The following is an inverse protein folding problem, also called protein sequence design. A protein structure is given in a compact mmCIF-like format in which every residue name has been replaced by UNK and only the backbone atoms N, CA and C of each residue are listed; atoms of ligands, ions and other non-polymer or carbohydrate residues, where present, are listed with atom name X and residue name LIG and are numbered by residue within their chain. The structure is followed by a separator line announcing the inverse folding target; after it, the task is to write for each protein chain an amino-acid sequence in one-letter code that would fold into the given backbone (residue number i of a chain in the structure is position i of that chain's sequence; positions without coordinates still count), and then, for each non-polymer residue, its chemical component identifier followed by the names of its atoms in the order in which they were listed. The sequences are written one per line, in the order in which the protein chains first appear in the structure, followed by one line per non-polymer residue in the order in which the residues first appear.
data_IF_064523771916
#
_entry.id   IF_064523771916
#
_cell.length_a   1.000
_cell.length_b   1.000
_cell.length_c   1.000
_cell.angle_alpha   90.00
_cell.angle_beta   90.00
_cell.angle_gamma   90.00
#
_symmetry.space_group_name_H-M   'P 1'
#
loop_
_entity.id
_entity.type
_entity.pdbx_description
1 polymer ?
#
# COMPACT_ATOMS: atom_id res chain seq x y z
N UNK A 1 25.76 22.20 -21.33
CA UNK A 1 25.50 20.56 -20.75
C UNK A 1 25.25 19.59 -21.91
N UNK A 2 25.90 18.20 -21.74
CA UNK A 2 25.55 17.22 -22.10
C UNK A 2 24.37 16.33 -21.85
N UNK A 3 23.87 15.96 -22.47
CA UNK A 3 22.69 15.01 -22.31
C UNK A 3 23.43 14.02 -21.35
N UNK A 4 24.52 13.63 -20.90
CA UNK A 4 24.87 12.39 -20.22
C UNK A 4 25.67 13.10 -18.92
N UNK A 5 25.59 14.35 -18.71
CA UNK A 5 25.89 15.04 -17.46
C UNK A 5 25.03 15.05 -16.40
N UNK A 6 23.70 13.99 -16.46
CA UNK A 6 22.97 13.64 -15.09
C UNK A 6 23.36 11.98 -14.98
N UNK A 7 24.38 11.18 -15.62
CA UNK A 7 25.17 10.28 -15.29
C UNK A 7 26.31 10.28 -14.43
N UNK A 8 27.19 11.65 -14.85
CA UNK A 8 27.87 12.47 -13.80
C UNK A 8 27.30 12.43 -12.52
N UNK A 9 26.27 13.51 -12.58
CA UNK A 9 25.59 13.70 -11.08
C UNK A 9 25.18 12.23 -10.09
N UNK A 10 25.17 11.13 -11.28
CA UNK A 10 24.61 10.05 -10.82
C UNK A 10 25.37 9.70 -9.88
N UNK A 11 27.15 9.47 -10.51
CA UNK A 11 27.97 9.00 -10.02
C UNK A 11 28.27 9.84 -8.50
N UNK A 12 28.25 10.85 -8.76
CA UNK A 12 28.61 12.16 -7.68
C UNK A 12 27.80 11.72 -6.41
N UNK A 13 26.62 11.55 -6.53
CA UNK A 13 25.19 11.07 -5.74
C UNK A 13 26.01 9.66 -4.47
N UNK A 14 26.47 8.67 -5.26
CA UNK A 14 26.83 7.98 -4.50
C UNK A 14 27.92 7.97 -3.81
N UNK A 15 28.93 9.51 -3.44
CA UNK A 15 29.48 10.14 -2.58
C UNK A 15 28.97 10.64 -1.48
N UNK A 16 27.73 10.88 -1.62
CA UNK A 16 26.60 11.31 -0.76
C UNK A 16 25.25 10.81 -0.31
N UNK A 17 25.49 9.81 0.42
CA UNK A 17 24.47 8.74 0.72
C UNK A 17 23.09 9.55 1.70
N UNK A 18 23.21 10.43 2.23
CA UNK A 18 22.04 10.90 2.51
C UNK A 18 21.19 11.62 1.63
N UNK A 19 21.82 12.66 0.48
CA UNK A 19 21.54 12.81 -0.30
C UNK A 19 20.37 12.14 -1.50
N UNK A 20 21.24 11.14 -1.60
CA UNK A 20 20.46 9.71 -2.29
C UNK A 20 19.45 9.50 -2.24
N UNK A 21 19.47 9.24 -0.68
CA UNK A 21 18.28 8.59 0.18
C UNK A 21 17.11 10.22 0.04
N UNK A 22 17.53 10.81 -0.09
CA UNK A 22 16.70 12.01 -0.13
C UNK A 22 15.95 12.13 -1.38
N UNK A 23 16.73 11.77 -2.63
CA UNK A 23 16.83 11.90 -4.29
C UNK A 23 15.83 10.63 -4.44
N UNK A 24 16.06 9.20 -3.88
CA UNK A 24 15.56 8.27 -3.70
C UNK A 24 13.80 8.41 -3.92
N UNK A 25 13.86 9.03 -2.28
CA UNK A 25 12.51 8.79 -1.80
C UNK A 25 12.00 10.07 -2.44
N UNK A 26 12.36 11.38 -3.08
CA UNK A 26 11.39 12.08 -3.93
C UNK A 26 11.04 11.75 -4.96
N UNK A 27 12.06 10.41 -5.79
CA UNK A 27 11.67 9.89 -7.04
C UNK A 27 10.29 8.81 -6.82
N UNK A 28 10.40 8.58 -5.81
CA UNK A 28 9.43 7.41 -5.66
C UNK A 28 8.10 8.18 -5.54
N UNK A 29 7.89 9.42 -4.85
CA UNK A 29 7.09 9.98 -4.52
C UNK A 29 6.09 10.64 -5.68
N UNK A 30 7.37 11.46 -6.84
CA UNK A 30 6.85 11.63 -7.85
C UNK A 30 6.44 10.91 -8.65
N UNK A 31 7.00 9.42 -8.91
CA UNK A 31 6.07 8.24 -9.61
C UNK A 31 4.97 7.91 -8.77
N UNK A 32 4.62 8.22 -7.90
CA UNK A 32 3.35 7.68 -7.03
C UNK A 32 2.23 8.42 -7.49
N UNK A 33 3.10 10.00 -7.84
CA UNK A 33 1.54 10.80 -8.45
C UNK A 33 0.95 10.70 -9.53
N UNK A 34 2.36 10.37 -10.32
CA UNK A 34 2.20 10.18 -11.83
C UNK A 34 1.18 9.00 -11.99
N UNK A 35 1.18 7.99 -11.10
CA UNK A 35 -0.17 7.02 -10.95
C UNK A 35 -1.13 7.48 -10.76
N UNK A 36 -1.45 8.40 -9.31
CA UNK A 36 -2.42 8.97 -9.67
C UNK A 36 -2.94 9.82 -10.53
N UNK A 37 -2.11 10.45 -11.19
CA UNK A 37 -2.28 11.56 -12.16
C UNK A 37 -3.15 10.22 -13.41
N UNK A 38 -2.58 9.59 -13.99
CA UNK A 38 -3.01 8.39 -14.88
C UNK A 38 -4.69 7.96 -14.32
N UNK A 39 -4.65 7.25 -13.20
CA UNK A 39 -5.94 7.16 -12.61
C UNK A 39 -7.25 8.66 -12.98
N UNK A 40 -6.90 9.13 -11.97
CA UNK A 40 -7.84 10.65 -12.47
C UNK A 40 -8.24 10.95 -13.88
N UNK A 41 -6.97 10.31 -14.74
CA UNK A 41 -7.61 10.67 -16.39
C UNK A 41 -8.18 9.48 -16.93
N UNK A 42 -8.15 8.16 -16.16
CA UNK A 42 -8.77 7.07 -16.66
C UNK A 42 -10.48 6.94 -16.21
N UNK A 43 -10.79 7.59 -15.15
CA UNK A 43 -11.92 8.22 -14.17
C UNK A 43 -12.92 9.19 -14.96
N UNK A 44 -12.48 9.89 -15.34
CA UNK A 44 -12.85 11.20 -16.13
C UNK A 44 -13.59 10.86 -17.38
N UNK A 45 -13.09 9.55 -17.88
CA UNK A 45 -13.48 9.11 -19.24
C UNK A 45 -14.52 8.11 -19.19
N UNK A 46 -15.16 8.26 -18.22
CA UNK A 46 -16.35 7.09 -18.05
C UNK A 46 -16.24 5.77 -17.87
N UNK A 47 -15.07 5.22 -17.74
CA UNK A 47 -14.13 3.86 -17.70
C UNK A 47 -15.17 3.32 -16.49
N UNK A 48 -15.61 2.42 -16.70
CA UNK A 48 -16.42 1.70 -15.56
C UNK A 48 -15.81 1.47 -13.95
N UNK A 49 -16.57 2.80 -13.99
CA UNK A 49 -16.06 3.35 -12.66
C UNK A 49 -15.83 2.07 -11.21
N UNK A 50 -16.82 1.03 -11.17
CA UNK A 50 -16.99 0.02 -10.54
C UNK A 50 -15.77 -1.04 -10.44
N UNK A 51 -15.51 -1.50 -11.83
CA UNK A 51 -14.25 -2.26 -12.11
C UNK A 51 -12.73 -1.53 -11.64
N UNK A 52 -12.49 -0.10 -12.35
CA UNK A 52 -11.56 0.35 -11.56
C UNK A 52 -11.49 0.70 -10.26
N UNK A 53 -12.01 1.35 -9.53
CA UNK A 53 -12.02 1.68 -8.10
C UNK A 53 -11.72 0.41 -7.32
N UNK A 54 -11.48 -0.95 -7.38
CA UNK A 54 -11.31 -1.91 -6.70
C UNK A 54 -10.36 -2.84 -7.52
N UNK A 55 -10.36 -3.27 -8.52
CA UNK A 55 -9.21 -3.86 -9.16
C UNK A 55 -7.71 -3.07 -9.44
N UNK A 56 -8.31 -2.25 -10.38
CA UNK A 56 -7.30 -1.09 -11.24
C UNK A 56 -6.82 -0.36 -10.11
N UNK A 57 -7.75 0.83 -9.13
CA UNK A 57 -7.30 1.88 -8.89
C UNK A 57 -5.91 0.99 -7.40
N UNK A 58 -6.71 0.13 -7.15
CA UNK A 58 -5.34 -0.54 -5.98
C UNK A 58 -4.17 -0.75 -6.31
N UNK A 59 -4.09 -1.53 -7.89
CA UNK A 59 -2.67 -1.87 -8.67
C UNK A 59 -2.37 -0.87 -8.50
N UNK A 60 -2.58 0.06 -9.45
CA UNK A 60 -1.96 1.34 -9.62
C UNK A 60 -1.09 2.05 -8.90
N UNK A 61 -1.83 2.53 -8.02
CA UNK A 61 -2.05 3.31 -6.61
C UNK A 61 -0.60 2.22 -5.91
N UNK A 62 -0.61 1.13 -5.53
CA UNK A 62 -0.07 0.36 -5.00
C UNK A 62 1.30 -0.18 -5.83
N UNK A 63 1.48 -0.01 -7.42
CA UNK A 63 2.59 -0.19 -8.24
C UNK A 63 3.72 -0.02 -7.55
N UNK A 64 3.87 1.82 -7.28
CA UNK A 64 5.09 1.38 -6.30
C UNK A 64 5.48 1.09 -5.51
N UNK A 65 4.74 0.31 -4.55
CA UNK A 65 5.22 -0.19 -3.62
C UNK A 65 5.80 -1.87 -3.76
N UNK A 66 4.32 -2.56 -5.11
CA UNK A 66 4.83 -3.60 -5.63
C UNK A 66 6.28 -3.82 -6.58
N UNK A 67 7.15 -2.67 -7.19
CA UNK A 67 8.04 -2.41 -7.76
C UNK A 67 9.14 -2.49 -6.55
N UNK A 68 8.96 -1.66 -5.70
CA UNK A 68 9.57 -0.87 -4.53
C UNK A 68 9.93 -2.82 -4.07
N UNK A 69 9.20 -3.50 -3.32
CA UNK A 69 9.03 -4.62 -3.32
C UNK A 69 10.19 -5.77 -4.06
N UNK A 70 9.80 -5.87 -5.18
CA UNK A 70 10.64 -6.66 -5.77
C UNK A 70 11.86 -6.29 -6.26
N UNK A 71 12.14 -5.12 -6.55
CA UNK A 71 13.71 -4.43 -6.65
C UNK A 71 14.02 -4.23 -5.24
N UNK A 72 13.70 -4.03 -4.35
CA UNK A 72 13.94 -4.35 -3.11
C UNK A 72 14.87 -5.88 -2.52
N UNK A 73 13.66 -6.76 -3.18
CA UNK A 73 14.51 -8.22 -2.87
C UNK A 73 15.47 -8.40 -3.32
N UNK A 74 16.06 -7.59 -4.61
CA UNK A 74 17.12 -8.26 -5.43
C UNK A 74 18.40 -6.96 -5.01
N UNK A 75 17.92 -5.62 -4.62
CA UNK A 75 18.82 -4.75 -4.43
C UNK A 75 19.07 -4.74 -2.88
N UNK A 76 17.85 -4.51 -2.16
CA UNK A 76 17.87 -4.20 -0.44
C UNK A 76 18.08 -5.49 0.53
N UNK A 77 18.23 -5.39 1.39
CA UNK A 77 18.04 -6.62 2.48
C UNK A 77 16.35 -7.20 2.51
N UNK A 78 15.95 -8.58 2.18
CA UNK A 78 14.98 -8.49 2.03
C UNK A 78 14.03 -9.04 3.35
N UNK A 79 14.65 -8.55 4.09
CA UNK A 79 13.86 -7.97 5.51
C UNK A 79 12.86 -6.96 5.69
N UNK A 80 13.66 -6.44 5.03
CA UNK A 80 13.09 -4.83 4.43
C UNK A 80 11.89 -4.90 4.10
N UNK A 81 11.89 -5.56 3.32
CA UNK A 81 10.53 -5.81 1.99
C UNK A 81 9.32 -5.93 3.16
N UNK A 82 9.54 -6.75 3.92
CA UNK A 82 8.39 -6.70 5.04
C UNK A 82 8.19 -5.67 5.84
N UNK A 83 8.99 -5.22 6.38
CA UNK A 83 9.07 -4.30 7.54
C UNK A 83 8.21 -3.00 6.93
N UNK A 84 8.62 -2.39 5.85
CA UNK A 84 8.22 -1.77 4.88
C UNK A 84 6.51 -1.93 4.85
N UNK A 85 6.81 -3.19 3.67
CA UNK A 85 4.77 -3.27 3.69
C UNK A 85 4.09 -3.60 5.57
N UNK A 86 4.60 -3.78 6.43
CA UNK A 86 3.71 -3.44 7.37
C UNK A 86 3.83 -2.20 7.86
N UNK A 87 4.79 -1.40 7.41
CA UNK A 87 4.75 -0.04 7.40
C UNK A 87 3.66 0.97 7.23
N UNK A 88 3.72 0.83 5.72
CA UNK A 88 2.62 1.05 4.56
C UNK A 88 1.28 0.66 5.45
N UNK A 89 1.12 -1.05 5.59
CA UNK A 89 -0.18 -0.95 6.20
C UNK A 89 -0.89 -0.50 7.56
N UNK A 90 0.25 -0.71 8.09
CA UNK A 90 -0.26 -0.06 9.71
C UNK A 90 -0.01 1.99 9.46
N UNK A 91 0.86 2.43 8.81
CA UNK A 91 0.36 4.13 8.12
C UNK A 91 -1.15 4.18 8.07
N UNK A 92 -1.62 3.42 6.80
CA UNK A 92 -2.66 2.99 5.99
C UNK A 92 -3.76 3.05 7.19
N UNK A 93 -3.88 1.96 7.52
CA UNK A 93 -4.88 1.80 8.61
C UNK A 93 -5.09 2.39 9.43
N UNK A 94 -3.98 3.06 10.47
CA UNK A 94 -4.12 3.98 11.82
C UNK A 94 -3.99 5.48 11.12
N UNK A 95 -2.73 6.24 10.84
CA UNK A 95 -2.49 7.50 10.26
C UNK A 95 -3.09 8.22 9.24
N UNK A 96 -2.94 7.27 8.43
CA UNK A 96 -4.23 8.27 7.18
C UNK A 96 -5.93 8.33 7.67
N UNK A 97 -6.05 6.90 7.60
CA UNK A 97 -7.32 6.59 8.48
C UNK A 97 -7.75 7.45 9.43
N UNK A 98 -7.15 7.88 9.86
CA UNK A 98 -7.70 8.49 11.38
C UNK A 98 -7.06 9.91 11.02
N UNK A 99 -6.07 10.14 10.00
CA UNK A 99 -5.89 11.82 9.23
C UNK A 99 -7.05 12.13 8.55
N UNK A 100 -7.59 11.16 7.90
CA UNK A 100 -8.65 11.47 6.62
C UNK A 100 -9.96 11.62 8.00
N UNK A 101 -9.97 11.02 8.69
CA UNK A 101 -11.58 10.86 9.42
C UNK A 101 -11.72 12.28 10.93
N UNK A 102 -9.99 12.52 10.67
CA UNK A 102 -10.02 13.95 11.64
C UNK A 102 -10.09 15.10 10.41
N UNK A 103 -9.78 15.39 9.68
CA UNK A 103 -10.02 16.46 8.84
C UNK A 103 -10.98 16.43 7.51
N UNK A 104 -11.49 15.38 7.18
CA UNK A 104 -12.51 15.22 6.32
C UNK A 104 -14.05 15.08 7.26
N UNK A 105 -13.86 14.36 7.89
CA UNK A 105 -15.10 14.24 9.22
C UNK A 105 -15.50 12.65 9.32
N UNK A 106 -16.64 12.25 9.44
CA UNK A 106 -17.11 10.89 10.14
C UNK A 106 -16.76 9.74 8.63
N UNK A 107 -16.23 9.23 9.03
CA UNK A 107 -15.84 8.23 7.97
C UNK A 107 -17.05 7.53 7.41
N UNK A 108 -17.58 6.84 6.48
CA UNK A 108 -18.89 6.41 5.74
C UNK A 108 -19.01 4.61 4.86
N UNK A 109 -19.25 3.97 6.07
CA UNK A 109 -18.65 2.45 5.80
C UNK A 109 -19.67 2.28 4.45
N UNK A 110 -21.16 3.17 3.77
CA UNK A 110 -21.80 3.43 2.99
C UNK A 110 -22.41 4.43 2.33
N UNK A 111 -21.76 4.51 1.13
CA UNK A 111 -22.38 6.20 0.78
C UNK A 111 -23.29 5.84 -0.73
N UNK A 112 -24.15 4.50 -0.48
CA UNK A 112 -25.38 4.41 -1.79
C UNK A 112 -26.94 4.91 -1.20
N UNK A 113 -26.91 6.27 -1.60
CA UNK A 113 -28.31 7.18 -1.21
C UNK A 113 -28.77 6.10 -2.86
N UNK A 114 -29.96 5.02 -2.38
CA UNK A 114 -30.52 3.67 -3.03
C UNK A 114 -31.19 2.91 -2.80
N UNK A 115 -31.73 1.83 -3.24
CA UNK A 115 -32.62 0.77 -2.72
C UNK A 115 -31.73 0.20 -1.66
N UNK A 116 -32.42 -0.55 -0.46
CA UNK A 116 -31.58 -1.15 0.59
C UNK A 116 -30.51 -1.98 0.19
N UNK A 117 -30.93 -2.75 -1.08
CA UNK A 117 -30.17 -4.36 -1.74
C UNK A 117 -28.59 -3.47 -1.96
N UNK A 118 -28.49 -2.41 -2.60
CA UNK A 118 -27.77 -2.00 -3.15
C UNK A 118 -26.46 -1.50 -1.72
N UNK A 119 -27.01 -0.76 -0.85
CA UNK A 119 -25.96 -0.54 0.16
C UNK A 119 -25.77 -1.65 0.95
N UNK A 120 -26.66 -2.73 1.04
CA UNK A 120 -26.26 -3.77 1.60
C UNK A 120 -24.99 -4.67 0.82
N UNK A 121 -25.15 -4.58 -0.32
CA UNK A 121 -23.83 -5.39 -1.20
C UNK A 121 -22.46 -4.63 -0.96
N UNK A 122 -22.18 -3.14 -1.08
CA UNK A 122 -21.17 -2.22 -0.73
C UNK A 122 -20.70 -2.28 0.67
N UNK A 123 -21.47 -2.55 1.44
CA UNK A 123 -21.21 -3.03 2.74
C UNK A 123 -20.07 -4.44 3.38
N UNK A 124 -21.23 -5.02 1.97
CA UNK A 124 -20.74 -6.66 2.10
C UNK A 124 -19.34 -7.21 1.87
N UNK A 125 -19.36 -6.14 0.72
CA UNK A 125 -17.97 -6.16 -0.12
C UNK A 125 -17.11 -4.99 0.42
N UNK A 126 -17.25 -4.60 1.10
CA UNK A 126 -16.25 -3.71 2.41
C UNK A 126 -15.88 -4.41 3.14
N UNK A 127 -16.48 -5.11 3.92
CA UNK A 127 -16.57 -6.29 4.89
C UNK A 127 -15.13 -7.37 4.59
N UNK A 128 -16.03 -8.22 3.52
CA UNK A 128 -15.11 -8.79 2.59
C UNK A 128 -13.75 -8.40 2.38
N UNK A 129 -13.29 -7.04 2.23
CA UNK A 129 -12.22 -6.20 1.94
C UNK A 129 -11.23 -6.55 3.27
N UNK A 130 -12.01 -6.11 4.37
CA UNK A 130 -11.55 -5.95 5.86
C UNK A 130 -10.64 -7.37 6.19
N UNK A 131 -11.80 -8.46 5.83
CA UNK A 131 -11.54 -9.59 6.19
C UNK A 131 -10.08 -10.12 5.29
N UNK A 132 -10.55 -10.16 4.44
CA UNK A 132 -9.26 -10.59 3.26
C UNK A 132 -7.96 -9.62 3.18
N UNK A 133 -8.26 -8.67 4.02
CA UNK A 133 -6.73 -7.90 4.36
C UNK A 133 -6.55 -8.20 6.24
N UNK A 134 -7.08 -8.20 6.96
CA UNK A 134 -6.86 -9.24 8.29
C UNK A 134 -6.60 -10.85 8.23
N UNK A 135 -6.99 -11.53 7.14
CA UNK A 135 -6.26 -12.91 6.66
C UNK A 135 -5.19 -12.77 6.65
N UNK A 136 -4.94 -12.05 5.55
CA UNK A 136 -3.79 -11.27 5.08
C UNK A 136 -2.40 -10.97 6.17
N UNK A 137 -2.95 -10.69 6.99
CA UNK A 137 -1.69 -10.16 8.19
C UNK A 137 -2.11 -11.16 8.84
N UNK A 138 -2.67 -12.10 9.14
CA UNK A 138 -2.57 -13.07 10.04
C UNK A 138 -1.63 -14.40 9.18
N UNK A 139 -2.07 -14.92 8.31
CA UNK A 139 -1.41 -15.30 7.09
C UNK A 139 0.50 -14.61 6.83
N UNK A 140 0.37 -13.67 6.77
CA UNK A 140 2.16 -12.96 6.84
C UNK A 140 2.57 -13.28 8.02
N UNK A 141 2.03 -13.30 9.53
CA UNK A 141 2.57 -13.68 10.78
C UNK A 141 3.00 -14.62 10.84
N UNK A 142 2.23 -15.94 10.38
CA UNK A 142 2.59 -17.43 10.58
C UNK A 142 3.50 -17.88 9.70
N UNK A 143 3.53 -16.96 8.33
CA UNK A 143 4.94 -17.62 7.16
C UNK A 143 6.57 -16.48 7.87
N UNK A 144 6.32 -15.84 8.70
CA UNK A 144 7.97 -14.82 9.03
C UNK A 144 7.88 -15.75 10.81
N UNK A 145 6.94 -16.26 11.33
CA UNK A 145 7.49 -16.94 12.44
C UNK A 145 8.58 -17.37 12.48
N UNK A 146 9.21 -18.58 11.34
CA UNK A 146 10.02 -18.97 11.28
C UNK A 146 11.07 -18.54 11.27
N UNK A 147 11.36 -17.26 10.70
CA UNK A 147 12.30 -16.18 10.44
C UNK A 147 12.41 -16.20 8.46
N UNK A 148 11.77 -17.23 7.77
CA UNK A 148 11.89 -17.51 6.74
C UNK A 148 10.68 -17.25 5.58
N UNK A 149 10.28 -16.40 4.90
CA UNK A 149 9.36 -16.40 4.07
C UNK A 149 9.45 -17.01 2.72
N UNK A 150 9.25 -18.84 2.72
CA UNK A 150 9.38 -19.40 1.54
C UNK A 150 8.45 -19.24 0.26
N UNK A 151 8.96 -19.36 -0.87
CA UNK A 151 8.20 -19.68 -2.15
C UNK A 151 6.60 -19.97 -2.22
N UNK A 152 6.47 -21.24 -0.97
CA UNK A 152 5.15 -21.55 -0.77
C UNK A 152 4.38 -20.87 0.10
N UNK A 153 4.76 -19.95 1.16
CA UNK A 153 4.01 -18.54 1.80
C UNK A 153 3.95 -17.79 0.73
N UNK A 154 4.81 -17.30 -0.62
CA UNK A 154 4.34 -16.66 -1.55
C UNK A 154 3.61 -16.72 -2.44
N UNK A 155 3.28 -17.90 -2.46
CA UNK A 155 2.38 -18.83 -3.14
C UNK A 155 0.80 -18.27 -2.45
N UNK A 156 0.55 -18.62 -0.93
CA UNK A 156 -0.34 -18.39 -0.25
C UNK A 156 -0.82 -17.02 -0.09
N UNK A 157 -0.32 -16.33 -0.52
CA UNK A 157 -0.26 -14.85 -0.07
C UNK A 157 -0.48 -14.24 -1.53
N UNK A 158 0.05 -14.46 -2.71
CA UNK A 158 -0.39 -13.99 -3.67
C UNK A 158 -1.85 -14.82 -4.00
N UNK A 159 -1.89 -16.32 -3.31
CA UNK A 159 -3.44 -16.71 -3.93
C UNK A 159 -4.43 -15.91 -3.08
N UNK A 160 -4.20 -15.95 -2.28
CA UNK A 160 -5.42 -14.83 -0.95
C UNK A 160 -5.60 -13.62 -2.27
N UNK A 161 -4.57 -12.49 -2.47
CA UNK A 161 -4.75 -11.56 -3.43
C UNK A 161 -5.92 -11.65 -4.30
N UNK A 162 -5.34 -12.55 -5.37
CA UNK A 162 -5.97 -12.92 -6.78
C UNK A 162 -7.46 -13.74 -6.31
N UNK A 163 -7.55 -14.81 -5.20
CA UNK A 163 -8.41 -15.45 -4.77
C UNK A 163 -9.68 -14.35 -4.40
N UNK A 164 -9.50 -13.49 -3.47
CA UNK A 164 -9.82 -11.92 -3.19
C UNK A 164 -10.39 -11.00 -4.33
N UNK A 165 -10.01 -10.97 -5.50
CA UNK A 165 -10.51 -10.39 -6.20
C UNK A 165 -10.78 -10.95 -7.34
N UNK A 166 -11.07 -12.39 -7.69
CA UNK A 166 -11.47 -13.32 -8.41
C UNK A 166 -12.95 -13.02 -7.77
N UNK A 167 -13.31 -13.36 -5.98
CA UNK A 167 -14.41 -13.40 -5.74
C UNK A 167 -15.31 -11.69 -6.05
N UNK A 168 -14.56 -10.71 -6.06
CA UNK A 168 -14.94 -9.53 -5.83
C UNK A 168 -15.32 -9.37 -7.35
N UNK A 169 -14.59 -9.42 -8.71
CA UNK A 169 -14.70 -9.64 -9.87
C UNK A 169 -16.61 -10.60 -9.86
N UNK A 170 -16.31 -12.02 -9.28
CA UNK A 170 -18.07 -12.68 -9.58
C UNK A 170 -18.88 -11.77 -8.86
N UNK A 171 -19.10 -11.33 -8.12
CA UNK A 171 -19.96 -10.20 -7.28
C UNK A 171 -20.35 -9.27 -7.79
N UNK A 172 -19.59 -8.79 -8.78
CA UNK A 172 -20.10 -7.04 -9.08
C UNK A 172 -20.30 -7.61 -10.79
N UNK A 173 -20.18 -8.65 -11.18
CA UNK A 173 -20.55 -8.88 -12.51
C UNK A 173 -19.87 -8.49 -13.74
N UNK A 174 -20.05 -8.65 -15.07
CA UNK A 174 -19.76 -8.01 -16.12
C UNK A 174 -19.75 -6.59 -16.47
N UNK A 175 -19.06 -5.67 -16.31
CA UNK A 175 -18.99 -3.95 -16.77
C UNK A 175 -19.64 -3.63 -17.70
N UNK A 176 -20.17 -2.69 -17.38
CA UNK A 176 -21.21 -2.29 -18.89
C UNK A 176 -20.41 -1.80 -19.94
N UNK A 177 -21.15 -2.38 -21.00
CA UNK A 177 -20.73 -1.94 -23.15
C UNK A 177 -19.74 -0.68 -22.95
N UNK A 178 -18.31 -1.15 -23.20
CA UNK A 178 -17.75 -0.08 -23.16
C UNK A 178 -17.47 0.70 -24.45
N UNK A 179 -17.50 1.98 -24.48
CA UNK A 179 -16.59 2.41 -25.51
C UNK A 179 -15.15 2.08 -25.77
N UNK A 180 -14.52 1.93 -27.01
CA UNK A 180 -13.70 1.49 -26.81
C UNK A 180 -12.22 2.66 -26.43
N UNK A 181 -11.14 2.38 -25.77
CA UNK A 181 -10.27 3.28 -25.62
C UNK A 181 -9.62 3.87 -27.06
N UNK A 182 -9.35 5.23 -27.13
CA UNK A 182 -8.58 5.64 -28.50
C UNK A 182 -7.41 4.91 -28.13
N UNK A 183 -6.13 4.20 -29.04
CA UNK A 183 -5.03 4.05 -28.86
C UNK A 183 -4.45 5.20 -28.93
N UNK A 184 -4.68 6.07 -28.86
CA UNK A 184 -3.18 7.28 -28.55
C UNK A 184 -3.31 7.45 -26.94
N UNK A 185 -4.60 7.43 -26.48
CA UNK A 185 -5.02 7.27 -24.84
C UNK A 185 -4.24 6.03 -24.10
N UNK A 186 -4.26 4.61 -24.67
CA UNK A 186 -3.71 3.59 -24.40
C UNK A 186 -1.58 3.65 -24.79
N UNK A 187 -1.52 4.33 -25.73
CA UNK A 187 0.11 4.46 -26.31
C UNK A 187 0.94 5.50 -24.55
N UNK A 188 -0.38 6.59 -24.76
CA UNK A 188 0.16 7.48 -23.29
C UNK A 188 0.29 7.02 -22.11
N UNK A 189 -0.89 6.39 -21.66
CA UNK A 189 -0.69 5.74 -20.37
C UNK A 189 0.45 4.48 -20.41
N UNK A 190 0.76 3.66 -21.29
CA UNK A 190 1.67 2.77 -21.08
C UNK A 190 3.10 3.37 -20.91
N UNK A 191 3.44 4.19 -21.97
CA UNK A 191 4.34 5.67 -21.93
C UNK A 191 4.94 6.06 -20.20
N UNK A 192 3.46 6.27 -20.04
CA UNK A 192 3.73 6.88 -18.47
C UNK A 192 4.06 5.99 -17.75
N UNK A 193 3.45 4.28 -17.27
CA UNK A 193 3.40 3.54 -16.88
C UNK A 193 5.16 3.05 -16.85
N UNK A 194 6.15 3.12 -17.97
CA UNK A 194 7.29 2.60 -18.18
C UNK A 194 8.01 3.97 -17.90
N UNK A 195 7.88 5.26 -17.81
CA UNK A 195 8.17 6.51 -17.15
C UNK A 195 8.13 6.25 -15.41
N UNK A 196 7.49 5.99 -14.77
CA UNK A 196 7.19 5.24 -13.34
C UNK A 196 7.78 3.95 -13.08
N UNK A 197 8.16 3.20 -13.99
CA UNK A 197 9.02 2.29 -13.65
C UNK A 197 10.12 2.60 -13.56
N UNK A 198 10.98 3.23 -14.65
CA UNK A 198 11.81 3.82 -14.83
C UNK A 198 12.25 4.61 -13.14
N UNK A 199 11.63 5.85 -12.60
CA UNK A 199 11.88 6.00 -11.62
C UNK A 199 11.88 5.11 -10.57
N UNK A 200 11.09 4.20 -10.38
CA UNK A 200 10.68 3.71 -9.18
C UNK A 200 11.82 2.44 -8.95
N UNK A 201 12.97 2.50 -10.04
CA UNK A 201 14.05 1.53 -10.07
C UNK A 201 15.23 2.53 -9.71
N UNK A 202 15.53 3.83 -10.24
CA UNK A 202 15.97 4.75 -10.09
C UNK A 202 16.05 4.98 -8.22
N UNK A 203 14.64 5.21 -8.08
CA UNK A 203 14.49 5.38 -6.57
C UNK A 203 15.03 4.25 -5.60
N UNK A 204 14.80 2.74 -6.11
CA UNK A 204 14.84 1.71 -5.58
C UNK A 204 16.63 2.17 -5.19
N UNK A 205 17.49 2.10 -6.13
CA UNK A 205 18.74 2.34 -6.39
C UNK A 205 19.48 3.50 -4.97
N UNK A 206 19.00 4.64 -5.27
CA UNK A 206 19.13 5.77 -4.16
C UNK A 206 19.21 5.49 -3.09
N UNK A 207 17.78 5.06 -2.83
CA UNK A 207 17.28 3.91 -1.27
C UNK A 207 18.57 3.51 -0.71
N UNK A 208 18.53 2.12 -2.07
CA UNK A 208 20.34 1.24 -1.50
C UNK A 208 20.89 2.18 -0.46
N UNK A 209 21.71 2.91 -1.67
CA UNK A 209 22.59 3.44 -1.67
C UNK A 209 22.50 4.35 -0.36
N UNK A 210 21.72 5.16 -0.08
CA UNK A 210 21.80 6.01 1.08
C UNK A 210 21.29 4.90 2.61
N UNK A 211 20.37 3.89 2.19
CA UNK A 211 20.17 2.83 3.28
C UNK A 211 21.76 2.00 3.87
N UNK A 212 22.38 1.81 3.20
CA UNK A 212 24.12 1.00 3.28
C UNK A 212 24.73 1.91 4.35
N UNK A 213 24.72 3.36 4.47
CA UNK A 213 25.43 4.30 4.69
C UNK A 213 24.67 4.53 6.06
N UNK A 214 23.28 4.50 6.05
CA UNK A 214 22.01 4.21 7.64
C UNK A 214 22.27 3.35 8.62
N UNK A 215 22.42 2.31 7.63
CA UNK A 215 22.09 0.63 8.37
C UNK A 215 23.36 1.14 9.93
N UNK A 216 24.64 1.49 10.19
CA UNK A 216 24.68 1.57 11.35
C UNK A 216 24.27 2.76 12.20
N UNK A 217 23.50 3.51 11.69
CA UNK A 217 22.86 3.96 12.87
C UNK A 217 21.43 4.05 13.24
N UNK A 218 20.93 3.20 12.62
CA UNK A 218 19.18 3.06 12.66
C UNK A 218 18.90 1.97 12.32
N UNK A 219 17.96 0.97 12.95
CA UNK A 219 17.86 -0.68 12.73
C UNK A 219 17.07 -0.84 11.78
N UNK A 220 16.84 -1.76 11.34
CA UNK A 220 16.67 -1.90 9.96
C UNK A 220 15.12 -2.04 9.76
N UNK A 221 14.74 -2.62 11.17
CA UNK A 221 13.20 -2.71 11.13
C UNK A 221 12.03 -1.18 11.25
N UNK A 222 12.94 0.05 11.90
CA UNK A 222 12.68 1.21 11.93
C UNK A 222 12.83 1.88 10.73
N UNK A 223 14.02 1.61 9.95
CA UNK A 223 13.57 1.76 8.70
C UNK A 223 12.75 1.68 7.44
N UNK A 224 12.33 0.25 7.34
CA UNK A 224 11.61 -0.10 6.84
C UNK A 224 10.06 0.59 7.26
N UNK A 225 9.80 0.61 8.39
CA UNK A 225 8.75 1.38 8.61
C UNK A 225 8.72 2.91 7.95
N UNK A 226 9.54 3.80 8.39
CA UNK A 226 9.48 4.92 7.41
C UNK A 226 9.30 4.84 6.21
N UNK A 227 10.32 4.02 5.29
CA UNK A 227 9.70 3.94 4.08
C UNK A 227 8.42 3.43 3.78
N UNK A 228 7.94 2.59 4.73
CA UNK A 228 6.39 2.33 4.51
C UNK A 228 5.53 3.84 4.65
N UNK A 229 5.56 4.15 5.61
CA UNK A 229 4.73 5.35 5.81
C UNK A 229 5.21 6.03 5.01
N UNK A 230 6.46 6.56 4.19
CA UNK A 230 6.71 7.47 2.81
C UNK A 230 6.26 6.76 1.52
N UNK A 231 6.01 5.65 1.25
CA UNK A 231 4.71 5.28 0.47
C UNK A 231 3.96 5.31 -0.06
N UNK A 232 2.89 5.64 1.40
CA UNK A 232 1.34 5.50 1.60
C UNK A 232 1.13 7.49 1.24
N UNK A 233 2.22 8.22 1.68
CA UNK A 233 2.06 9.71 1.28
C UNK A 233 1.20 9.98 0.48
N UNK A 234 1.49 9.77 -0.85
CA UNK A 234 1.16 10.42 -2.22
C UNK A 234 -0.22 9.64 -2.64
N UNK A 235 -0.39 8.27 -1.73
CA UNK A 235 -2.19 8.45 -2.09
C UNK A 235 -3.04 8.19 -0.67
N UNK A 236 -2.78 8.92 0.18
CA UNK A 236 -3.26 9.92 1.49
C UNK A 236 -3.32 10.47 1.34
N UNK A 237 -2.82 11.88 -0.31
CA UNK A 237 -3.38 13.12 -0.33
C UNK A 237 -4.70 12.74 -1.40
N UNK A 238 -4.45 11.73 -2.01
CA UNK A 238 -5.64 11.38 -3.09
C UNK A 238 -6.56 11.05 -2.59
N UNK A 239 -6.59 10.36 -1.47
CA UNK A 239 -7.75 9.42 -0.29
C UNK A 239 -8.28 10.39 0.72
N UNK A 240 -7.28 11.91 0.89
CA UNK A 240 -8.33 12.83 1.67
C UNK A 240 -9.11 13.58 0.22
N UNK A 241 -8.25 14.08 -0.55
CA UNK A 241 -9.03 15.17 -1.58
C UNK A 241 -10.48 14.16 -2.03
N UNK A 242 -10.57 12.57 -2.23
CA UNK A 242 -11.54 11.53 -2.70
C UNK A 242 -13.00 12.03 -1.69
N UNK A 243 -12.04 11.44 -0.29
CA UNK A 243 -12.85 11.85 0.74
C UNK A 243 -13.67 13.08 1.36
N UNK A 244 -12.90 13.89 0.87
CA UNK A 244 -13.87 15.32 0.90
C UNK A 244 -15.06 15.59 0.04
N UNK A 245 -14.93 15.05 -1.20
CA UNK A 245 -15.47 14.78 -2.53
C UNK A 245 -17.20 14.00 -2.62
N UNK A 246 -16.23 12.54 -1.86
CA UNK A 246 -17.14 11.35 -2.50
C UNK A 246 -17.44 10.48 -1.09
N UNK A 247 -16.82 10.81 -0.10
CA UNK A 247 -17.28 10.14 1.18
C UNK A 247 -15.82 8.68 1.40
N UNK A 248 -16.83 7.60 1.01
CA UNK A 248 -16.56 6.09 0.90
C UNK A 248 -15.65 5.71 0.09
N UNK A 249 -15.34 6.47 -1.27
CA UNK A 249 -14.68 6.04 -2.35
C UNK A 249 -13.38 6.01 -1.64
N UNK A 250 -13.05 6.72 -0.78
CA UNK A 250 -11.27 6.83 -0.33
C UNK A 250 -11.00 5.50 0.77
N UNK A 251 -11.90 5.05 1.10
CA UNK A 251 -12.00 3.57 2.17
C UNK A 251 -11.81 2.62 1.14
N UNK A 252 -12.51 2.21 0.30
CA UNK A 252 -12.44 0.86 -1.01
C UNK A 252 -10.80 0.83 -1.37
N UNK A 253 -10.30 2.29 -1.69
CA UNK A 253 -8.91 2.48 -2.07
C UNK A 253 -7.70 1.71 -1.20
N UNK A 254 -7.90 2.32 0.15
CA UNK A 254 -7.60 2.15 1.10
C UNK A 254 -7.12 0.70 1.92
N UNK A 255 -8.14 -0.01 1.53
CA UNK A 255 -8.26 -1.72 2.13
C UNK A 255 -8.09 -2.51 0.89
N UNK A 256 -7.60 -1.70 -0.30
CA UNK A 256 -7.32 -2.12 -1.72
C UNK A 256 -5.77 -2.34 -1.56
N UNK A 257 -5.39 -0.86 -1.31
CA UNK A 257 -3.92 -0.64 -0.99
C UNK A 257 -3.11 -1.77 0.09
N UNK A 258 -4.17 -1.90 1.02
CA UNK A 258 -3.62 -2.81 1.89
C UNK A 258 -3.32 -4.73 1.78
N UNK A 259 -4.39 -4.98 1.01
CA UNK A 259 -4.12 -6.31 -0.29
C UNK A 259 -3.48 -6.09 -1.02
N UNK A 260 -2.95 -5.01 -1.74
CA UNK A 260 -1.42 -5.08 -2.51
C UNK A 260 -0.43 -5.09 -1.67
N UNK A 261 -0.40 -4.54 -0.79
CA UNK A 261 1.17 -4.56 0.11
C UNK A 261 1.41 -5.90 0.89
N UNK A 262 0.60 -6.29 1.61
CA UNK A 262 1.19 -7.30 1.90
C UNK A 262 0.89 -8.63 1.13
N UNK A 263 -0.47 -8.97 0.92
CA UNK A 263 -0.85 -10.42 0.35
C UNK A 263 0.08 -10.30 -1.31
N UNK A 264 0.17 -9.30 -1.82
CA UNK A 264 0.56 -9.22 -3.12
C UNK A 264 2.44 -9.14 -3.28
N UNK A 265 2.51 -7.90 -2.81
CA UNK A 265 3.93 -7.53 -2.61
C UNK A 265 4.74 -8.80 -2.19
N UNK A 266 4.08 -8.82 -0.55
CA UNK A 266 5.60 -9.92 -0.14
C UNK A 266 5.08 -11.10 -0.84
N UNK A 267 4.35 -11.22 -1.47
CA UNK A 267 3.70 -12.42 -1.74
C UNK A 267 4.81 -12.66 -3.31
N UNK A 268 4.95 -11.53 -4.18
CA UNK A 268 5.02 -12.05 -5.26
C UNK A 268 6.94 -11.90 -4.60
N UNK A 269 7.76 -10.90 -3.66
CA UNK A 269 9.15 -10.32 -3.40
C UNK A 269 9.01 -12.30 -3.35
N UNK A 270 8.54 -12.71 -2.41
CA UNK A 270 9.44 -14.25 -1.80
C UNK A 270 9.14 -15.06 -2.74
N UNK A 271 8.30 -15.36 -4.23
CA UNK A 271 8.30 -16.18 -5.05
C UNK A 271 9.77 -15.70 -5.98
N UNK A 272 10.56 -14.59 -6.27
CA UNK A 272 11.47 -14.34 -6.53
C UNK A 272 12.26 -15.12 -5.81
N UNK A 273 12.69 -14.47 -4.37
CA UNK A 273 13.78 -15.39 -4.18
C UNK A 273 13.04 -15.48 -2.03
N UNK A 274 13.66 -16.66 -1.28
CA UNK A 274 12.66 -16.65 -0.03
C UNK A 274 13.10 -15.24 0.99
N UNK A 275 12.55 -14.59 1.39
CA UNK A 275 12.73 -13.37 2.29
C UNK A 275 13.11 -13.60 3.55
N UNK A 276 14.31 -13.80 3.82
CA UNK A 276 14.88 -13.69 5.56
C UNK A 276 14.23 -12.66 6.32
N UNK A 277 14.22 -13.00 7.26
CA UNK A 277 14.55 -12.12 8.87
C UNK A 277 14.79 -12.74 10.31
N UNK A 278 14.32 -11.84 11.11
CA UNK A 278 15.14 -12.31 12.33
C UNK A 278 13.78 -13.49 12.47
N UNK A 279 13.76 -14.76 13.18
CA UNK A 279 12.84 -15.23 13.31
C UNK A 279 11.64 -14.94 15.14
N UNK A 280 10.72 -14.79 15.31
CA UNK A 280 9.62 -14.27 15.87
C UNK A 280 9.54 -15.74 17.28
N UNK A 281 10.10 -15.74 17.96
CA UNK A 281 10.34 -16.96 18.96
C UNK A 281 9.03 -16.42 20.36
N UNK A 282 8.91 -15.14 20.32
CA UNK A 282 7.53 -14.91 21.57
C UNK A 282 6.87 -13.11 20.84
N UNK A 283 5.98 -13.00 21.33
CA UNK A 283 4.47 -11.90 20.89
C UNK A 283 5.17 -10.64 21.62
N UNK A 284 6.11 -10.63 22.52
CA UNK A 284 7.17 -9.37 23.40
C UNK A 284 7.72 -9.19 22.15
N UNK A 285 8.35 -10.29 20.84
CA UNK A 285 9.54 -8.97 20.63
C UNK A 285 9.49 -7.90 19.14
N UNK A 286 9.98 -7.41 19.73
CA UNK A 286 9.90 -5.76 18.45
C UNK A 286 9.57 -6.42 17.21
N UNK A 287 9.83 -7.51 16.51
CA UNK A 287 9.40 -7.46 15.17
C UNK A 287 7.94 -7.63 15.22
N UNK A 288 7.30 -9.18 16.47
CA UNK A 288 5.95 -9.05 16.59
C UNK A 288 5.15 -7.88 16.72
N UNK A 289 5.63 -6.70 17.69
CA UNK A 289 4.55 -5.58 17.50
C UNK A 289 3.73 -5.05 16.48
N UNK A 290 4.38 -5.09 15.46
CA UNK A 290 4.29 -4.14 14.44
C UNK A 290 2.76 -4.96 13.72
N UNK A 291 3.21 -6.35 13.42
CA UNK A 291 2.06 -7.55 12.87
C UNK A 291 0.77 -7.85 13.83
N UNK A 292 1.14 -7.67 15.62
CA UNK A 292 -0.20 -7.65 16.24
C UNK A 292 -0.51 -6.53 15.92
N UNK A 293 -0.31 -5.59 16.11
CA UNK A 293 -0.80 -3.76 15.83
C UNK A 293 -1.58 -3.79 14.98
N UNK A 294 -1.12 -4.30 13.70
CA UNK A 294 -1.98 -4.41 12.39
C UNK A 294 -3.14 -4.85 12.57
N UNK A 295 -2.83 -6.38 12.90
CA UNK A 295 -3.69 -7.17 13.21
C UNK A 295 -5.09 -6.81 14.00
N UNK A 296 -4.98 -6.08 15.39
CA UNK A 296 -5.92 -5.87 16.13
C UNK A 296 -6.18 -4.65 15.63
N UNK A 297 -5.70 -3.51 15.20
CA UNK A 297 -6.48 -2.55 14.95
C UNK A 297 -7.40 -2.51 13.68
N UNK A 298 -6.95 -3.46 12.81
CA UNK A 298 -8.26 -3.94 11.78
C UNK A 298 -9.45 -4.98 12.00
N UNK A 299 -9.10 -5.78 13.59
CA UNK A 299 -10.08 -6.25 13.80
C UNK A 299 -11.05 -5.60 14.38
N UNK A 300 -10.27 -4.36 14.99
CA UNK A 300 -11.25 -3.35 16.04
C UNK A 300 -11.98 -2.29 15.01
N UNK A 301 -11.27 -1.86 14.22
CA UNK A 301 -12.07 -1.63 12.71
C UNK A 301 -12.89 -1.98 11.94
N UNK A 302 -12.78 -3.38 11.66
CA UNK A 302 -14.07 -4.24 11.32
C UNK A 302 -14.82 -4.68 12.67
N UNK A 303 -14.98 -4.48 13.53
CA UNK A 303 -15.94 -4.80 14.50
C UNK A 303 -17.01 -2.99 14.44
N UNK A 304 -15.94 -1.82 14.45
CA UNK A 304 -16.68 -0.72 14.10
C UNK A 304 -17.40 -0.66 13.02
N UNK A 305 -16.79 -1.17 12.54
CA UNK A 305 -17.87 -0.70 11.12
C UNK A 305 -19.12 -2.00 10.56
N UNK A 306 -19.18 -2.61 11.43
CA UNK A 306 -19.69 -3.75 11.58
C UNK A 306 -21.06 -3.40 12.37
N UNK A 307 -20.88 -2.37 13.54
CA UNK A 307 -21.54 -1.93 14.51
C UNK A 307 -22.24 -0.25 14.17
N UNK A 308 -21.87 0.44 13.41
CA UNK A 308 -22.08 1.56 13.27
C UNK A 308 -22.03 1.88 11.87
N UNK A 309 -22.59 2.96 11.34
CA UNK A 309 -22.76 3.10 9.46
C UNK A 309 -21.58 4.11 9.09
N UNK A 310 -21.73 4.50 10.10
CA UNK A 310 -20.21 5.72 10.23
C UNK A 310 -19.16 5.58 11.26
N UNK A 311 -17.71 5.98 10.80
CA UNK A 311 -16.87 5.68 11.85
C UNK A 311 -16.67 7.30 12.76
N UNK A 312 -16.87 7.73 13.95
CA UNK A 312 -17.18 8.74 14.16
C UNK A 312 -15.82 9.35 14.24
N UNK A 313 -15.83 11.02 14.18
CA UNK A 313 -14.45 11.89 13.94
C UNK A 313 -12.91 11.36 14.94
N UNK A 314 -13.99 10.47 16.20
CA UNK A 314 -13.15 10.75 17.82
C UNK A 314 -11.80 9.60 17.52
N UNK A 315 -13.10 8.53 16.99
CA UNK A 315 -12.22 7.35 16.80
C UNK A 315 -10.64 7.65 15.67
N UNK A 316 -11.00 8.06 14.63
CA UNK A 316 -9.72 8.77 13.72
C UNK A 316 -8.41 9.23 14.62
N UNK A 317 -8.73 10.33 15.96
CA UNK A 317 -7.47 10.55 16.57
C UNK A 317 -7.09 9.69 17.31
N UNK A 318 -8.00 8.26 17.97
CA UNK A 318 -7.45 7.42 18.48
C UNK A 318 -6.67 6.47 17.80
N UNK A 319 -6.79 6.38 16.05
CA UNK A 319 -6.15 5.75 15.45
C UNK A 319 -4.80 6.69 14.75
N UNK A 320 -4.65 7.42 14.69
CA UNK A 320 -3.39 8.29 14.76
C UNK A 320 -2.71 8.18 15.99
N UNK A 321 -3.17 8.18 17.40
CA UNK A 321 -2.51 8.22 18.86
C UNK A 321 -2.15 6.73 18.77
N UNK A 322 -2.73 5.50 18.61
CA UNK A 322 -2.07 4.52 18.33
C UNK A 322 -0.68 3.88 17.43
N UNK A 323 -0.86 4.47 15.99
CA UNK A 323 0.12 5.02 15.51
C UNK A 323 1.59 5.34 15.92
N UNK A 324 1.12 6.51 16.73
CA UNK A 324 2.50 6.52 17.56
C UNK A 324 2.98 6.10 18.75
N UNK A 325 1.59 5.23 19.40
CA UNK A 325 2.06 4.45 20.12
C UNK A 325 3.18 2.99 19.74
N UNK A 326 2.64 2.40 18.57
CA UNK A 326 3.41 1.51 17.98
C UNK A 326 4.64 1.80 17.31
N UNK A 327 4.65 2.88 16.76
CA UNK A 327 5.99 3.43 16.42
C UNK A 327 7.10 3.58 17.53
N UNK A 328 6.81 4.20 18.89
CA UNK A 328 7.43 4.63 20.13
C UNK A 328 7.84 3.11 20.63
N UNK A 329 6.39 1.99 20.27
CA UNK A 329 7.19 1.07 21.36
C UNK A 329 8.27 0.00 19.80
N UNK A 330 8.17 0.75 19.16
CA UNK A 330 8.74 -0.44 17.53
C UNK A 330 10.51 0.85 17.76
N UNK A 331 10.46 1.60 18.11
CA UNK A 331 11.74 2.22 17.88
C UNK A 331 12.58 2.03 19.36
#
# INVERSE_FOLDING_TARGET
MSPFDWLNQWFRLQEQPYLALGVGVALLLVASELVVLILGRLEDKNFGVVHLGTLFTPLCTGFPNLMLGMFGQTRLQGDLVIHLNIGNNLANTTLVTGTIMALAGPLLVTVAKGSSKKARRARADFHLALLSFWLGAVLLFECVRDGVVTREDGLKLVGLYFGYQLLMWMRRGTPPKKKRLPLSVGLSLLLLLVLCALLISFSVDAISLGMESMGALIPGASLGMVLGLLTVLPESFLLLRLARKQGSLGLTGLVGDCLVSIPLVVGVSSLIAPITTAPIHHWRDAAARPFLSLAGTMFCFTLLSFRQKQVPRKVGLLFCGLYAMVWWLSS
#
